data_IF_711552053459
#
_entry.id   IF_711552053459
#
_cell.length_a   1.000
_cell.length_b   1.000
_cell.length_c   1.000
_cell.angle_alpha   90.00
_cell.angle_beta   90.00
_cell.angle_gamma   90.00
#
_symmetry.space_group_name_H-M   'P 1'
#
loop_
_entity.id
_entity.type
_entity.pdbx_description
1 polymer ?
#
# COMPACT_ATOMS: atom_id res chain seq x y z
N UNK A 1 -39.47 -46.59 18.05
CA UNK A 1 -38.49 -46.17 17.23
C UNK A 1 -38.56 -46.23 15.53
N UNK A 2 -38.89 -44.93 15.13
CA UNK A 2 -38.18 -43.78 14.29
C UNK A 2 -37.77 -42.20 14.81
N UNK A 3 -37.07 -41.82 15.05
CA UNK A 3 -36.61 -40.42 15.40
C UNK A 3 -35.31 -39.65 15.21
N UNK A 4 -34.21 -40.52 14.50
CA UNK A 4 -32.98 -40.36 14.43
C UNK A 4 -32.14 -39.97 13.03
N UNK A 5 -33.14 -40.37 12.10
CA UNK A 5 -33.06 -40.32 10.34
C UNK A 5 -33.43 -38.36 10.10
N UNK A 6 -34.21 -37.40 10.89
CA UNK A 6 -34.64 -36.58 10.25
C UNK A 6 -34.19 -35.23 10.84
N UNK A 7 -32.91 -35.06 11.51
CA UNK A 7 -31.80 -34.19 11.95
C UNK A 7 -30.92 -34.22 10.07
N UNK A 8 -30.20 -34.74 10.07
CA UNK A 8 -29.30 -35.31 9.21
C UNK A 8 -29.63 -34.92 7.79
N UNK A 9 -31.06 -33.86 7.56
CA UNK A 9 -31.45 -33.59 6.31
C UNK A 9 -31.50 -32.14 6.12
N UNK A 10 -31.50 -31.12 7.28
CA UNK A 10 -31.90 -30.13 6.82
C UNK A 10 -30.76 -28.78 7.13
N UNK A 11 -30.40 -27.80 6.00
CA UNK A 11 -29.40 -26.78 6.30
C UNK A 11 -28.19 -27.39 5.77
N UNK A 12 -27.88 -28.32 4.37
CA UNK A 12 -26.90 -27.63 3.87
C UNK A 12 -27.53 -26.17 2.93
N UNK A 13 -26.87 -25.25 3.89
CA UNK A 13 -27.30 -24.18 3.19
C UNK A 13 -25.69 -23.52 2.20
N UNK A 14 -26.10 -23.75 1.08
CA UNK A 14 -24.72 -23.90 0.06
C UNK A 14 -23.87 -22.44 0.25
N UNK A 15 -22.60 -23.28 0.47
CA UNK A 15 -21.31 -22.30 0.80
C UNK A 15 -21.37 -21.43 -0.58
N UNK A 16 -22.15 -20.24 -0.18
CA UNK A 16 -22.00 -18.86 -1.30
C UNK A 16 -20.79 -18.34 -1.78
N UNK A 17 -20.42 -19.70 -2.94
CA UNK A 17 -18.94 -18.96 -3.32
C UNK A 17 -18.57 -18.20 -3.95
N UNK A 18 -17.77 -17.24 -2.89
CA UNK A 18 -18.05 -15.85 -3.44
C UNK A 18 -17.35 -15.73 -4.53
N UNK A 19 -17.78 -14.53 -5.64
CA UNK A 19 -17.83 -14.85 -6.64
C UNK A 19 -15.92 -14.35 -7.23
N UNK A 20 -14.89 -15.50 -7.24
CA UNK A 20 -13.57 -14.96 -7.59
C UNK A 20 -13.56 -14.05 -8.90
N UNK A 21 -12.84 -13.11 -8.06
CA UNK A 21 -12.42 -12.04 -9.04
C UNK A 21 -11.99 -12.49 -10.91
N UNK A 22 -12.89 -12.31 -11.91
CA UNK A 22 -12.85 -12.23 -13.12
C UNK A 22 -12.96 -10.31 -13.83
N UNK A 23 -11.41 -10.31 -14.39
CA UNK A 23 -11.44 -9.34 -15.55
C UNK A 23 -11.78 -7.79 -14.50
N UNK A 24 -12.85 -6.95 -15.78
CA UNK A 24 -12.59 -6.02 -15.04
C UNK A 24 -13.01 -5.02 -13.53
N UNK A 25 -13.38 -6.62 -12.84
CA UNK A 25 -13.48 -6.31 -11.64
C UNK A 25 -12.31 -6.63 -10.43
N UNK A 26 -11.24 -7.36 -11.05
CA UNK A 26 -9.71 -7.06 -10.40
C UNK A 26 -8.96 -5.84 -10.77
N UNK A 27 -9.61 -5.22 -11.74
CA UNK A 27 -9.18 -3.61 -12.18
C UNK A 27 -9.36 -2.67 -11.80
N UNK A 28 -10.70 -2.70 -11.13
CA UNK A 28 -11.53 -2.05 -10.38
C UNK A 28 -10.93 -1.98 -8.96
N UNK A 29 -11.03 -3.31 -8.73
CA UNK A 29 -10.62 -3.49 -7.13
C UNK A 29 -9.28 -2.91 -7.33
N UNK A 30 -8.07 -3.07 -7.45
CA UNK A 30 -6.56 -2.73 -7.62
C UNK A 30 -6.59 -1.57 -7.94
N UNK A 31 -6.52 -0.49 -6.99
CA UNK A 31 -6.53 0.53 -6.26
C UNK A 31 -5.50 1.67 -7.23
N UNK A 32 -4.75 0.81 -7.18
CA UNK A 32 -3.34 1.31 -7.92
C UNK A 32 -3.39 1.77 -9.11
N UNK A 33 -4.08 0.47 -10.00
CA UNK A 33 -3.95 0.36 -11.38
C UNK A 33 -5.14 1.21 -11.83
N UNK A 34 -6.21 1.73 -10.97
CA UNK A 34 -7.51 2.67 -11.41
C UNK A 34 -6.63 3.92 -10.93
N UNK A 35 -5.70 4.34 -10.16
CA UNK A 35 -4.72 5.52 -10.13
C UNK A 35 -3.74 6.12 -10.96
N UNK A 36 -3.19 5.14 -11.54
CA UNK A 36 -2.34 4.88 -12.66
C UNK A 36 -2.89 5.64 -13.81
N UNK A 37 -4.04 4.87 -14.10
CA UNK A 37 -4.33 5.52 -15.41
C UNK A 37 -5.41 6.52 -15.39
N UNK A 38 -5.72 7.31 -14.05
CA UNK A 38 -6.61 8.30 -13.60
C UNK A 38 -5.49 9.65 -13.31
N UNK A 39 -4.16 9.67 -13.15
CA UNK A 39 -3.19 10.44 -13.09
C UNK A 39 -2.91 10.47 -14.80
N UNK A 40 -2.37 9.19 -15.64
CA UNK A 40 -1.87 9.45 -17.28
C UNK A 40 -3.26 10.59 -17.48
N UNK A 41 -4.81 9.84 -17.50
CA UNK A 41 -5.82 10.75 -18.10
C UNK A 41 -5.59 12.59 -17.90
N UNK A 42 -5.51 12.33 -16.34
CA UNK A 42 -5.14 13.86 -15.90
C UNK A 42 -3.81 14.87 -16.45
N UNK A 43 -2.53 14.04 -16.67
CA UNK A 43 -1.54 14.74 -17.61
C UNK A 43 -1.49 14.58 -19.04
N UNK A 44 -2.53 13.55 -19.77
CA UNK A 44 -2.78 13.98 -21.12
C UNK A 44 -3.81 14.60 -21.51
N UNK A 45 -4.97 15.45 -20.35
CA UNK A 45 -6.28 16.08 -20.78
C UNK A 45 -5.45 17.77 -20.23
N UNK A 46 -4.59 17.76 -18.93
CA UNK A 46 -3.64 19.13 -18.67
C UNK A 46 -2.95 19.65 -20.06
N UNK A 47 -2.19 18.34 -20.44
CA UNK A 47 -1.16 19.00 -21.51
C UNK A 47 -1.96 19.30 -22.88
N UNK A 48 -3.17 18.49 -23.01
CA UNK A 48 -4.18 18.96 -24.37
C UNK A 48 -4.91 20.63 -24.08
N UNK A 49 -5.55 20.56 -22.82
CA UNK A 49 -5.60 22.12 -22.99
C UNK A 49 -4.74 23.02 -22.65
N UNK A 50 -3.39 22.65 -21.96
CA UNK A 50 -2.10 23.60 -22.33
C UNK A 50 -1.55 23.87 -23.37
N UNK A 51 -1.92 22.81 -24.26
CA UNK A 51 -1.23 22.97 -25.88
C UNK A 51 -1.96 24.17 -26.81
N UNK A 52 -3.40 23.97 -26.42
CA UNK A 52 -4.66 24.75 -27.46
C UNK A 52 -4.73 25.93 -26.49
N UNK A 53 -4.62 26.08 -25.13
CA UNK A 53 -3.98 27.88 -24.99
C UNK A 53 -3.15 28.01 -25.65
N UNK A 54 -2.11 27.48 -25.87
CA UNK A 54 -0.82 28.18 -26.16
C UNK A 54 -0.55 27.85 -27.52
N UNK A 55 -1.59 27.34 -28.68
CA UNK A 55 -1.60 27.73 -29.98
C UNK A 55 -2.15 28.99 -30.33
N UNK A 56 -3.06 29.49 -29.06
CA UNK A 56 -3.63 31.08 -29.53
C UNK A 56 -3.10 31.82 -29.44
N UNK A 57 -1.62 31.85 -28.94
CA UNK A 57 -0.56 32.87 -28.71
C UNK A 57 0.28 32.86 -30.21
N UNK A 58 0.59 33.82 -30.27
CA UNK A 58 1.45 33.96 -31.64
C UNK A 58 3.01 34.17 -31.26
N UNK A 59 3.21 34.12 -30.14
CA UNK A 59 4.74 34.46 -29.99
C UNK A 59 5.63 33.04 -29.28
N UNK A 60 5.49 32.27 -30.39
CA UNK A 60 6.14 31.11 -30.52
C UNK A 60 7.13 30.06 -31.91
N UNK A 61 7.97 30.11 -31.72
CA UNK A 61 8.57 29.57 -32.70
C UNK A 61 7.93 28.11 -33.04
N UNK A 62 7.47 28.09 -34.85
CA UNK A 62 6.60 27.77 -35.91
C UNK A 62 6.98 25.97 -35.11
N UNK A 63 8.31 25.74 -34.93
CA UNK A 63 8.54 24.20 -34.31
C UNK A 63 7.19 23.34 -33.02
N UNK A 64 7.04 24.34 -32.74
CA UNK A 64 5.98 24.29 -31.50
C UNK A 64 4.62 24.17 -32.06
N UNK A 65 4.28 24.14 -32.92
CA UNK A 65 3.23 23.80 -33.53
C UNK A 65 2.83 22.90 -34.33
N UNK A 66 3.99 21.96 -34.42
CA UNK A 66 4.46 20.87 -35.22
C UNK A 66 3.80 19.56 -34.31
N UNK A 67 2.58 18.92 -34.87
CA UNK A 67 2.27 17.75 -33.81
C UNK A 67 2.76 16.37 -33.23
N UNK A 68 3.88 16.12 -34.00
CA UNK A 68 5.09 15.83 -33.86
C UNK A 68 6.07 15.89 -32.39
N UNK A 69 5.79 17.38 -32.52
CA UNK A 69 6.83 17.87 -31.34
C UNK A 69 5.58 17.45 -30.01
N UNK A 70 4.34 17.92 -30.42
CA UNK A 70 3.61 18.00 -29.22
C UNK A 70 3.27 16.25 -28.45
N UNK A 71 3.19 15.60 -29.79
CA UNK A 71 3.49 13.51 -29.37
C UNK A 71 4.12 13.59 -28.22
N UNK A 72 5.85 13.84 -28.82
CA UNK A 72 6.99 13.68 -27.39
C UNK A 72 6.70 14.57 -26.89
N UNK A 73 6.51 15.27 -25.99
CA UNK A 73 6.67 16.31 -25.34
C UNK A 73 5.61 15.43 -24.20
N UNK A 74 4.20 14.91 -24.83
CA UNK A 74 3.04 14.82 -24.13
C UNK A 74 3.77 12.95 -23.79
N UNK A 75 4.37 12.19 -24.16
CA UNK A 75 4.66 11.08 -23.90
C UNK A 75 5.85 11.28 -22.79
N UNK A 76 7.13 11.98 -23.04
CA UNK A 76 8.06 12.52 -22.30
C UNK A 76 7.19 13.03 -20.68
N UNK A 77 6.40 13.48 -20.97
CA UNK A 77 5.40 14.18 -19.85
C UNK A 77 4.97 13.41 -18.77
N UNK A 78 4.46 12.52 -19.54
CA UNK A 78 3.12 11.41 -19.18
C UNK A 78 4.60 10.26 -17.92
N UNK A 79 5.55 10.23 -19.15
CA UNK A 79 6.34 9.12 -18.04
C UNK A 79 7.09 9.75 -17.23
N UNK A 80 7.57 11.22 -17.29
CA UNK A 80 7.98 12.01 -15.67
C UNK A 80 7.28 12.38 -15.32
N UNK A 81 5.77 12.44 -15.10
CA UNK A 81 4.90 12.74 -13.98
C UNK A 81 4.74 11.80 -13.13
N UNK A 82 4.59 10.80 -14.18
CA UNK A 82 4.20 9.09 -13.46
C UNK A 82 5.48 8.46 -12.64
N UNK A 83 7.04 8.91 -13.00
CA UNK A 83 7.52 8.47 -12.07
C UNK A 83 7.71 9.61 -10.63
N UNK A 84 7.86 10.73 -11.11
CA UNK A 84 7.55 12.00 -9.80
C UNK A 84 6.62 11.46 -8.87
N UNK A 85 5.25 10.80 -9.05
CA UNK A 85 4.21 10.33 -8.53
C UNK A 85 4.56 8.85 -8.05
N UNK A 86 5.37 8.13 -8.64
CA UNK A 86 5.81 6.81 -7.72
C UNK A 86 7.12 6.95 -7.21
N UNK A 87 8.00 8.19 -7.26
CA UNK A 87 8.56 8.59 -6.42
C UNK A 87 7.98 8.98 -5.08
N UNK A 88 7.20 10.05 -5.22
CA UNK A 88 6.15 10.67 -4.14
C UNK A 88 5.33 9.43 -3.38
N UNK A 89 5.40 8.19 -4.04
CA UNK A 89 4.68 6.93 -3.07
C UNK A 89 3.09 7.11 -2.96
N UNK A 90 2.66 8.09 -4.32
CA UNK A 90 0.85 8.08 -4.61
C UNK A 90 0.42 6.27 -4.98
N UNK A 91 1.43 5.92 -5.31
CA UNK A 91 0.99 4.14 -5.77
C UNK A 91 1.06 3.10 -4.49
N UNK A 92 0.56 3.69 -3.53
CA UNK A 92 0.87 2.59 -2.47
C UNK A 92 -0.18 1.82 -2.12
N UNK A 93 -0.21 1.18 -1.54
CA UNK A 93 -1.77 0.68 -0.91
C UNK A 93 -2.98 1.65 0.24
N UNK A 94 -3.55 1.76 -0.56
CA UNK A 94 -4.71 2.92 -0.33
C UNK A 94 -5.80 3.07 1.08
N UNK A 95 -6.00 2.11 1.73
CA UNK A 95 -6.94 1.82 2.13
C UNK A 95 -7.06 2.26 3.50
N UNK A 96 -5.94 3.09 3.89
CA UNK A 96 -5.50 3.92 5.26
C UNK A 96 -5.40 5.35 4.73
N UNK A 97 -5.18 5.60 3.66
CA UNK A 97 -4.85 7.42 3.87
C UNK A 97 -5.97 8.40 3.59
N UNK A 98 -6.07 9.14 4.54
CA UNK A 98 -7.04 10.39 4.17
C UNK A 98 -6.90 10.73 3.17
N UNK A 99 -8.57 11.38 2.32
CA UNK A 99 -8.11 12.56 1.21
C UNK A 99 -7.10 13.55 1.28
N UNK A 100 -7.18 14.24 2.62
CA UNK A 100 -6.25 15.33 2.36
C UNK A 100 -5.29 15.17 2.68
N UNK A 101 -4.54 13.74 3.32
CA UNK A 101 -3.02 13.49 3.29
C UNK A 101 -2.34 13.23 1.49
N UNK A 102 -3.65 12.39 0.73
CA UNK A 102 -3.14 12.50 -0.52
C UNK A 102 -3.18 13.59 -1.54
N UNK A 103 -4.03 14.77 -1.59
CA UNK A 103 -4.11 16.09 -1.97
C UNK A 103 -3.11 16.54 -1.72
N UNK A 104 -2.84 16.56 -0.17
CA UNK A 104 -1.41 17.43 0.20
C UNK A 104 -0.02 16.67 -0.24
N UNK A 105 0.07 15.25 -0.48
CA UNK A 105 1.26 14.29 -1.16
C UNK A 105 1.15 14.78 -2.94
N UNK A 106 -0.15 14.90 -3.13
CA UNK A 106 0.09 15.65 -4.62
C UNK A 106 0.48 16.81 -4.97
N UNK A 107 0.00 17.57 -4.09
CA UNK A 107 0.18 18.95 -3.98
C UNK A 107 1.99 19.22 -4.16
N UNK A 108 2.75 18.63 -3.25
CA UNK A 108 4.07 18.37 -2.60
C UNK A 108 4.59 18.29 -4.27
N UNK A 109 4.47 16.44 -4.48
CA UNK A 109 4.58 16.27 -5.84
C UNK A 109 4.32 17.14 -6.82
N UNK A 110 3.80 17.89 -7.22
CA UNK A 110 3.85 18.38 -8.21
C UNK A 110 4.32 19.84 -7.78
N UNK A 111 4.66 20.16 -6.65
CA UNK A 111 5.25 21.69 -6.46
C UNK A 111 7.03 21.14 -6.88
N UNK A 112 7.91 20.30 -5.81
CA UNK A 112 8.64 19.37 -6.39
C UNK A 112 9.02 19.70 -8.13
N UNK A 113 7.85 17.98 -8.84
CA UNK A 113 8.16 18.31 -10.18
C UNK A 113 7.74 19.55 -11.44
N UNK A 114 7.25 20.89 -10.59
CA UNK A 114 7.26 21.78 -11.34
C UNK A 114 8.87 22.45 -11.29
N UNK A 115 9.60 22.30 -10.23
CA UNK A 115 10.70 22.86 -9.79
C UNK A 115 11.69 22.64 -10.66
N UNK A 116 12.32 21.13 -10.89
CA UNK A 116 12.53 20.70 -11.79
C UNK A 116 12.86 21.61 -13.71
N UNK A 117 11.86 21.54 -14.01
CA UNK A 117 11.55 22.03 -15.52
C UNK A 117 11.78 23.81 -15.58
N UNK A 118 11.25 24.63 -14.09
CA UNK A 118 11.51 25.65 -14.32
C UNK A 118 12.93 25.87 -14.21
N UNK A 119 13.99 25.05 -13.22
CA UNK A 119 15.39 25.58 -13.25
C UNK A 119 16.21 25.30 -14.36
N UNK A 120 15.26 24.50 -15.63
CA UNK A 120 16.01 23.84 -16.69
C UNK A 120 15.92 24.98 -17.51
N UNK A 121 14.45 25.64 -17.25
CA UNK A 121 14.25 26.77 -18.21
C UNK A 121 14.96 27.97 -17.58
N UNK A 122 15.36 28.32 -16.46
CA UNK A 122 15.79 29.70 -15.56
C UNK A 122 17.36 29.00 -16.55
N UNK A 123 17.98 28.43 -16.45
CA UNK A 123 19.81 28.31 -16.77
C UNK A 123 19.49 28.52 -18.02
N UNK A 124 18.44 27.63 -19.28
CA UNK A 124 18.99 27.73 -20.48
C UNK A 124 18.08 29.68 -21.07
N UNK A 125 17.30 29.57 -20.99
CA UNK A 125 16.78 31.18 -21.36
C UNK A 125 16.52 32.33 -20.14
N UNK A 126 16.82 32.29 -18.93
CA UNK A 126 16.56 32.84 -17.55
C UNK A 126 14.76 33.69 -17.63
N UNK A 127 14.60 33.09 -18.68
CA UNK A 127 12.97 34.00 -18.73
C UNK A 127 11.21 33.13 -18.03
N UNK A 128 11.28 33.01 -16.86
CA UNK A 128 10.45 32.41 -16.21
C UNK A 128 8.99 33.08 -17.25
N UNK A 129 7.97 32.22 -17.70
CA UNK A 129 6.62 32.42 -17.67
C UNK A 129 5.71 31.73 -16.94
N UNK A 130 4.70 32.74 -16.31
CA UNK A 130 3.65 32.66 -15.72
C UNK A 130 3.00 31.38 -15.95
N UNK A 131 2.56 30.77 -17.19
CA UNK A 131 2.19 29.96 -18.01
C UNK A 131 2.73 28.49 -17.17
N UNK A 132 3.47 28.37 -17.01
CA UNK A 132 4.22 27.13 -16.19
C UNK A 132 3.49 27.08 -14.49
N UNK A 133 3.37 27.81 -13.96
CA UNK A 133 2.64 28.32 -12.64
C UNK A 133 1.08 27.47 -13.33
N UNK A 134 0.47 28.26 -14.30
CA UNK A 134 -1.14 27.83 -14.83
C UNK A 134 -1.46 26.37 -15.09
N UNK A 135 -0.17 26.04 -15.56
CA UNK A 135 0.04 24.35 -15.73
C UNK A 135 0.24 23.93 -14.63
N UNK A 136 1.15 23.73 -13.84
CA UNK A 136 1.09 23.36 -12.37
C UNK A 136 -0.16 23.18 -11.68
N UNK A 137 -1.21 24.58 -11.48
CA UNK A 137 -2.46 24.84 -11.19
C UNK A 137 -3.28 23.86 -11.35
N UNK A 138 -3.11 23.59 -13.13
CA UNK A 138 -4.08 23.03 -13.83
C UNK A 138 -4.15 21.31 -13.48
N UNK A 139 -2.54 20.85 -13.87
CA UNK A 139 -2.66 19.99 -13.23
C UNK A 139 -2.69 19.21 -12.01
N UNK A 140 -2.45 20.22 -10.53
CA UNK A 140 -3.26 19.90 -9.61
C UNK A 140 -4.59 19.64 -9.47
N UNK A 141 -5.27 20.72 -10.29
CA UNK A 141 -6.90 20.54 -9.69
C UNK A 141 -7.58 19.19 -10.66
N UNK A 142 -6.82 18.87 -11.75
CA UNK A 142 -7.64 17.95 -12.53
C UNK A 142 -6.99 16.42 -11.83
N UNK A 143 -5.46 16.25 -11.56
CA UNK A 143 -5.28 15.27 -10.54
C UNK A 143 -6.31 14.89 -9.50
N UNK A 144 -5.84 16.07 -8.50
CA UNK A 144 -7.34 15.87 -7.54
C UNK A 144 -8.58 15.77 -7.43
N UNK A 145 -9.16 16.00 -8.41
CA UNK A 145 -10.32 15.89 -8.86
C UNK A 145 -10.72 14.97 -9.25
N UNK A 146 -9.46 14.10 -10.71
CA UNK A 146 -9.81 12.38 -10.78
C UNK A 146 -9.55 11.73 -9.85
N UNK A 147 -9.10 11.89 -8.97
CA UNK A 147 -8.59 11.06 -7.91
C UNK A 147 -9.93 10.81 -6.74
N UNK A 148 -10.25 12.14 -5.98
CA UNK A 148 -11.09 12.28 -5.58
C UNK A 148 -12.83 11.24 -6.04
N UNK A 149 -12.85 11.77 -7.62
CA UNK A 149 -13.65 10.73 -8.35
C UNK A 149 -13.61 9.69 -8.25
N UNK A 150 -12.40 8.87 -8.26
CA UNK A 150 -12.27 7.55 -8.59
C UNK A 150 -12.08 6.93 -7.05
N UNK A 151 -11.70 7.59 -6.08
CA UNK A 151 -12.73 7.14 -4.25
C UNK A 151 -13.66 7.36 -4.70
N UNK A 152 -14.93 8.10 -5.07
CA UNK A 152 -16.30 8.19 -5.20
C UNK A 152 -16.97 7.22 -5.81
N UNK A 153 -16.52 6.91 -6.97
CA UNK A 153 -16.48 5.47 -7.89
C UNK A 153 -15.89 4.44 -7.31
N UNK A 154 -15.51 4.30 -6.19
CA UNK A 154 -14.74 3.40 -5.49
C UNK A 154 -15.94 2.99 -4.26
N UNK A 155 -16.11 3.74 -3.60
CA UNK A 155 -16.67 4.22 -2.71
C UNK A 155 -18.13 3.44 -2.66
N UNK A 156 -18.94 3.98 -4.03
CA UNK A 156 -20.57 3.68 -4.50
C UNK A 156 -19.97 2.19 -5.02
N UNK A 157 -19.09 2.06 -5.62
CA UNK A 157 -19.24 0.29 -5.94
C UNK A 157 -18.79 -0.84 -4.68
N UNK A 158 -18.06 -0.31 -3.62
CA UNK A 158 -18.47 -0.96 -2.38
C UNK A 158 -19.55 -1.47 -1.90
N UNK A 159 -20.11 0.33 -1.69
CA UNK A 159 -21.38 0.23 -1.14
C UNK A 159 -22.88 -0.38 -1.44
N UNK A 160 -22.32 -0.80 -3.06
CA UNK A 160 -23.42 -1.80 -3.70
C UNK A 160 -22.84 -3.10 -3.63
N UNK A 161 -21.83 -3.67 -2.53
CA UNK A 161 -21.32 -5.08 -2.72
C UNK A 161 -20.59 -5.66 -3.81
N UNK A 162 -20.16 -4.56 -4.91
CA UNK A 162 -19.67 -4.89 -6.06
C UNK A 162 -17.94 -5.36 -5.91
N UNK A 163 -17.53 -4.81 -4.56
CA UNK A 163 -16.42 -4.43 -4.32
C UNK A 163 -16.18 -5.26 -2.60
N UNK A 164 -15.96 -6.44 -2.60
CA UNK A 164 -15.60 -7.26 -1.74
C UNK A 164 -14.35 -7.89 -1.11
N UNK A 165 -13.49 -7.95 -0.17
CA UNK A 165 -12.65 -8.59 0.74
C UNK A 165 -12.97 -9.69 1.41
N UNK A 166 -13.14 -10.35 1.19
CA UNK A 166 -13.17 -12.00 2.10
C UNK A 166 -12.31 -12.19 3.25
N UNK A 167 -12.99 -11.48 4.54
CA UNK A 167 -11.90 -11.33 5.68
C UNK A 167 -12.48 -12.18 6.53
N UNK A 168 -11.23 -13.06 6.86
CA UNK A 168 -11.04 -13.51 8.08
C UNK A 168 -11.13 -12.97 9.76
N UNK A 169 -11.62 -13.03 10.47
CA UNK A 169 -11.52 -12.23 12.04
C UNK A 169 -10.66 -13.36 12.65
N UNK A 170 -10.02 -13.03 13.52
CA UNK A 170 -8.95 -13.98 14.35
C UNK A 170 -9.06 -13.13 15.40
N UNK A 171 -9.25 -13.72 16.65
CA UNK A 171 -9.52 -13.12 18.08
C UNK A 171 -9.81 -13.88 19.24
N UNK A 172 -10.32 -13.20 20.21
CA UNK A 172 -10.69 -13.95 21.82
C UNK A 172 -12.37 -13.75 21.40
N UNK A 173 -12.58 -14.83 22.22
CA UNK A 173 -14.66 -14.15 22.46
C UNK A 173 -14.94 -12.97 22.49
N UNK A 174 -14.24 -12.55 23.20
CA UNK A 174 -14.90 -11.08 23.50
C UNK A 174 -14.40 -9.66 23.02
N UNK A 175 -13.22 -9.96 22.14
CA UNK A 175 -13.02 -8.87 21.07
C UNK A 175 -13.93 -9.11 19.85
N UNK A 176 -14.05 -10.60 19.43
CA UNK A 176 -14.50 -10.82 18.54
C UNK A 176 -16.17 -10.18 18.63
N UNK A 177 -16.98 -10.71 19.70
CA UNK A 177 -18.08 -9.84 20.20
C UNK A 177 -18.09 -7.97 19.99
N UNK A 178 -16.99 -7.28 20.42
CA UNK A 178 -17.16 -6.63 20.69
C UNK A 178 -16.79 -5.49 19.27
N UNK A 179 -16.14 -6.09 18.18
CA UNK A 179 -16.18 -5.49 17.15
C UNK A 179 -16.96 -5.77 16.44
N UNK A 180 -17.73 -7.01 16.24
CA UNK A 180 -19.13 -7.36 15.83
C UNK A 180 -20.06 -6.58 15.99
N UNK A 181 -20.14 -6.08 17.38
CA UNK A 181 -21.09 -5.14 17.85
C UNK A 181 -21.64 -3.92 17.12
N UNK A 182 -20.17 -3.31 17.02
CA UNK A 182 -19.40 -2.34 16.49
C UNK A 182 -19.87 -2.02 14.80
N UNK A 183 -19.69 -3.46 14.13
CA UNK A 183 -19.32 -3.61 12.72
C UNK A 183 -20.68 -3.43 11.96
N UNK A 184 -21.00 -2.27 11.60
CA UNK A 184 -22.09 -2.25 10.42
C UNK A 184 -22.02 -3.00 9.28
N UNK A 185 -22.84 -3.98 8.45
CA UNK A 185 -22.75 -4.86 7.77
C UNK A 185 -22.55 -3.89 6.28
N UNK A 186 -23.34 -2.37 6.44
CA UNK A 186 -22.93 -1.58 5.40
C UNK A 186 -21.69 -1.41 5.31
N UNK A 187 -20.55 -1.52 5.79
CA UNK A 187 -19.48 -0.78 5.37
C UNK A 187 -18.83 -0.61 4.47
N UNK A 188 -18.58 0.36 4.29
CA UNK A 188 -17.79 1.61 2.89
C UNK A 188 -16.33 0.77 2.65
N UNK A 189 -16.17 0.05 3.69
CA UNK A 189 -14.50 -0.44 3.14
C UNK A 189 -14.56 -1.50 1.93
N UNK A 190 -15.57 -2.33 2.16
CA UNK A 190 -16.08 -3.69 1.39
C UNK A 190 -15.62 -5.02 2.27
N UNK A 191 -15.42 -4.87 3.28
CA UNK A 191 -15.07 -5.99 4.13
C UNK A 191 -15.87 -6.96 4.51
N UNK A 192 -16.04 -8.62 3.89
CA UNK A 192 -17.29 -9.27 4.22
C UNK A 192 -16.61 -10.27 4.73
N UNK A 193 -16.89 -10.17 5.95
CA UNK A 193 -16.30 -11.31 6.79
C UNK A 193 -17.10 -12.41 6.77
N UNK A 194 -15.94 -13.50 6.69
CA UNK A 194 -16.60 -15.01 5.78
C UNK A 194 -16.32 -15.80 6.88
N UNK A 195 -15.29 -15.34 8.14
CA UNK A 195 -15.54 -16.77 9.40
C UNK A 195 -14.92 -15.42 10.31
N UNK A 196 -14.53 -16.45 11.28
CA UNK A 196 -13.88 -16.23 12.49
C UNK A 196 -12.88 -17.36 13.08
N UNK A 197 -11.66 -17.08 13.71
CA UNK A 197 -10.97 -17.99 14.64
C UNK A 197 -10.84 -17.88 15.92
N UNK A 198 -10.93 -18.62 16.79
CA UNK A 198 -11.02 -18.16 18.44
C UNK A 198 -10.71 -19.71 18.83
N UNK A 199 -10.07 -19.47 19.76
CA UNK A 199 -9.44 -20.63 21.12
C UNK A 199 -11.09 -20.76 21.98
N UNK A 200 -11.28 -19.79 22.35
CA UNK A 200 -12.06 -19.88 23.51
C UNK A 200 -13.74 -20.75 23.31
N UNK A 201 -14.09 -21.04 22.45
CA UNK A 201 -14.97 -21.01 21.27
C UNK A 201 -15.09 -23.06 20.66
N UNK A 202 -16.39 -23.53 21.08
CA UNK A 202 -16.55 -24.76 20.31
C UNK A 202 -16.36 -24.95 18.39
N UNK A 203 -15.77 -25.85 17.93
CA UNK A 203 -15.76 -26.13 16.36
C UNK A 203 -17.37 -25.55 16.20
N UNK A 204 -17.75 -24.84 15.17
CA UNK A 204 -19.27 -25.00 14.80
C UNK A 204 -20.04 -23.65 15.34
N UNK A 205 -19.46 -23.06 16.32
CA UNK A 205 -20.43 -22.10 17.19
C UNK A 205 -20.91 -21.01 15.99
N UNK A 206 -21.83 -19.76 16.07
CA UNK A 206 -22.11 -19.18 15.25
C UNK A 206 -22.41 -17.63 16.21
N UNK A 207 -22.08 -16.51 15.54
CA UNK A 207 -22.12 -15.19 16.65
C UNK A 207 -21.83 -14.45 15.83
N UNK A 208 -23.44 -13.01 15.91
CA UNK A 208 -23.78 -12.10 14.77
C UNK A 208 -24.00 -13.19 13.46
N UNK A 209 -24.40 -14.11 12.99
CA UNK A 209 -24.30 -14.89 11.52
C UNK A 209 -23.05 -14.99 11.10
N UNK A 210 -21.83 -14.92 11.78
CA UNK A 210 -20.37 -15.21 11.83
C UNK A 210 -20.16 -17.03 12.16
N UNK A 211 -19.83 -17.41 11.18
CA UNK A 211 -19.33 -19.30 11.76
C UNK A 211 -17.87 -18.82 11.89
N UNK A 212 -17.52 -19.70 13.49
CA UNK A 212 -16.24 -19.80 13.38
C UNK A 212 -16.15 -21.24 13.21
N UNK A 213 -14.44 -21.16 12.35
CA UNK A 213 -13.85 -22.05 11.34
C UNK A 213 -13.01 -23.38 11.88
N UNK A 214 -12.59 -22.39 13.15
CA UNK A 214 -12.00 -23.24 13.71
C UNK A 214 -10.93 -22.47 14.44
N UNK A 215 -9.36 -22.94 15.32
CA UNK A 215 -8.50 -22.66 16.29
C UNK A 215 -8.15 -21.28 16.08
N UNK A 216 -7.09 -20.91 16.86
CA UNK A 216 -6.05 -19.98 16.37
C UNK A 216 -4.77 -20.95 15.55
N UNK A 217 -4.98 -22.08 16.14
CA UNK A 217 -3.76 -22.87 15.42
C UNK A 217 -3.75 -23.18 14.02
N UNK A 218 -5.03 -23.45 13.32
CA UNK A 218 -5.71 -23.62 11.88
C UNK A 218 -5.28 -22.08 11.31
N UNK A 219 -4.98 -21.18 11.79
CA UNK A 219 -4.57 -19.92 10.99
C UNK A 219 -3.74 -20.20 9.49
N UNK A 220 -2.58 -20.72 10.43
CA UNK A 220 -1.64 -20.70 9.19
C UNK A 220 -1.92 -22.07 7.56
N UNK A 221 -3.23 -22.76 8.17
CA UNK A 221 -3.22 -23.79 7.24
C UNK A 221 -4.42 -22.98 6.07
N UNK A 222 -5.32 -22.00 7.02
CA UNK A 222 -6.76 -21.41 6.55
C UNK A 222 -6.21 -20.04 5.48
N UNK A 223 -5.01 -19.54 6.01
CA UNK A 223 -3.93 -19.08 5.26
C UNK A 223 -3.60 -19.39 3.44
N UNK A 224 -3.54 -20.45 3.78
CA UNK A 224 -2.23 -21.23 3.14
C UNK A 224 -3.50 -21.61 2.17
N UNK A 225 -4.74 -21.80 1.82
CA UNK A 225 -6.35 -22.06 1.16
C UNK A 225 -6.48 -20.92 0.11
N UNK A 226 -6.22 -19.79 0.43
CA UNK A 226 -5.81 -18.74 -0.40
C UNK A 226 -7.29 -18.30 -0.68
N UNK A 227 -8.29 -18.29 0.53
CA UNK A 227 -10.10 -17.89 0.46
C UNK A 227 -10.32 -16.53 0.96
N UNK A 228 -9.28 -15.70 1.82
CA UNK A 228 -9.01 -14.54 2.09
C UNK A 228 -8.22 -13.69 1.66
N UNK A 229 -8.86 -12.48 1.38
CA UNK A 229 -7.77 -11.31 1.21
C UNK A 229 -7.19 -10.60 1.90
N UNK A 230 -7.95 -10.54 3.73
CA UNK A 230 -8.02 -10.02 4.80
C UNK A 230 -8.05 -10.39 6.02
N UNK A 231 -6.93 -10.40 7.09
CA UNK A 231 -7.65 -10.66 8.37
C UNK A 231 -7.69 -9.97 8.87
N UNK A 232 -8.52 -9.43 10.16
CA UNK A 232 -8.72 -8.97 11.26
C UNK A 232 -8.37 -9.44 12.65
N UNK A 233 -7.56 -8.93 13.25
CA UNK A 233 -7.33 -9.25 14.58
C UNK A 233 -8.02 -8.43 15.53
N UNK A 234 -8.75 -8.74 16.37
CA UNK A 234 -9.72 -8.63 17.06
C UNK A 234 -9.28 -9.20 18.50
N UNK A 235 -8.67 -8.93 19.54
CA UNK A 235 -8.22 -9.33 20.61
C UNK A 235 -8.81 -8.34 21.66
N UNK A 236 -8.98 -9.03 22.72
CA UNK A 236 -9.23 -7.78 24.05
C UNK A 236 -7.99 -8.04 25.23
N UNK A 237 -7.56 -9.31 25.50
CA UNK A 237 -5.95 -9.93 26.09
C UNK A 237 -5.85 -10.89 25.14
N UNK A 238 -4.40 -10.17 24.20
CA UNK A 238 -4.00 -11.46 23.66
C UNK A 238 -1.75 -10.73 24.15
N UNK A 239 -0.98 -11.92 24.11
CA UNK A 239 0.18 -11.30 24.37
C UNK A 239 0.78 -10.98 22.92
N UNK A 240 1.83 -10.24 23.35
CA UNK A 240 2.59 -9.56 21.71
C UNK A 240 3.20 -10.96 20.86
N UNK A 241 3.91 -11.83 21.31
CA UNK A 241 4.49 -12.79 20.57
C UNK A 241 3.24 -13.25 20.08
N UNK A 242 2.22 -13.90 20.33
CA UNK A 242 1.00 -14.35 20.06
C UNK A 242 0.07 -13.38 18.69
N UNK A 243 0.46 -12.25 18.61
CA UNK A 243 -0.58 -11.17 17.64
C UNK A 243 0.40 -10.92 16.65
N UNK A 244 2.13 -10.87 17.18
CA UNK A 244 3.07 -10.86 15.96
C UNK A 244 3.52 -11.96 15.03
N UNK A 245 2.91 -13.09 15.64
CA UNK A 245 3.33 -14.79 15.02
C UNK A 245 2.05 -14.54 14.47
N UNK A 246 0.75 -14.19 14.49
CA UNK A 246 -0.42 -14.11 13.56
C UNK A 246 -0.04 -12.70 12.77
N UNK A 247 0.40 -11.91 13.00
CA UNK A 247 0.67 -10.60 11.78
C UNK A 247 2.05 -11.50 10.77
N UNK A 248 3.25 -12.11 11.25
CA UNK A 248 4.06 -12.88 10.20
C UNK A 248 3.72 -13.68 9.54
N UNK A 249 2.79 -14.90 9.77
CA UNK A 249 2.15 -15.90 9.30
C UNK A 249 1.04 -15.24 8.33
N UNK A 250 0.36 -14.33 8.45
CA UNK A 250 -0.61 -13.25 7.14
C UNK A 250 0.33 -13.09 5.92
N UNK A 251 1.51 -12.30 6.95
CA UNK A 251 1.87 -11.48 6.09
C UNK A 251 3.21 -12.50 4.46
N UNK A 252 3.41 -13.61 5.20
CA UNK A 252 4.11 -14.79 4.68
C UNK A 252 3.07 -14.95 3.58
N UNK A 253 1.33 -15.40 3.99
CA UNK A 253 0.63 -15.60 2.67
C UNK A 253 0.47 -14.29 1.76
N UNK A 254 0.47 -13.12 2.04
CA UNK A 254 0.04 -12.01 1.50
C UNK A 254 -1.20 -11.23 1.79
N UNK A 255 -1.86 -11.73 2.95
CA UNK A 255 -2.86 -11.61 3.60
C UNK A 255 -2.59 -9.44 4.11
N UNK A 256 -3.84 -9.01 3.95
CA UNK A 256 -3.77 -8.24 4.58
C UNK A 256 -4.16 -7.65 6.17
N UNK A 257 -2.99 -7.55 6.87
CA UNK A 257 -3.52 -7.61 8.44
C UNK A 257 -3.82 -6.21 8.83
N UNK A 258 -5.17 -6.59 9.96
CA UNK A 258 -5.43 -5.15 10.76
C UNK A 258 -5.65 -5.61 11.97
N UNK A 259 -5.05 -4.61 12.76
CA UNK A 259 -5.72 -5.17 14.24
C UNK A 259 -6.44 -3.88 14.80
N UNK A 260 -7.87 -4.87 15.64
CA UNK A 260 -8.84 -3.69 16.59
C UNK A 260 -7.79 -3.04 17.82
N UNK A 261 -7.39 -2.27 18.38
CA UNK A 261 -6.51 -1.27 18.90
C UNK A 261 -7.35 -1.53 20.65
N UNK A 262 -6.93 -2.31 21.13
CA UNK A 262 -7.21 -2.09 22.49
C UNK A 262 -7.90 -0.55 23.01
N UNK A 263 -8.91 -0.88 24.09
CA UNK A 263 -9.88 0.39 24.27
C UNK A 263 -8.99 0.83 25.59
N UNK A 264 -7.64 0.27 26.12
CA UNK A 264 -7.00 0.65 27.13
C UNK A 264 -5.98 2.35 26.57
N UNK A 265 -6.21 2.81 25.39
CA UNK A 265 -5.36 3.91 25.06
C UNK A 265 -5.96 5.46 25.05
N UNK A 266 -7.23 5.06 25.55
CA UNK A 266 -7.75 6.50 25.73
C UNK A 266 -7.46 7.00 27.05
N UNK A 267 -6.93 6.50 27.87
CA UNK A 267 -6.34 6.76 29.15
C UNK A 267 -4.90 7.45 29.81
N UNK A 268 -4.28 7.27 28.35
CA UNK A 268 -2.75 7.82 27.87
C UNK A 268 -2.11 9.02 26.95
N UNK A 269 -3.07 10.06 27.13
CA UNK A 269 -2.52 11.41 26.70
C UNK A 269 -1.77 11.87 25.75
N UNK A 270 -1.25 11.39 24.73
CA UNK A 270 -0.41 11.15 24.01
C UNK A 270 -0.87 10.16 22.49
N UNK A 271 -0.92 10.87 21.50
CA UNK A 271 -0.59 10.31 19.90
C UNK A 271 -1.73 10.79 19.10
N UNK A 272 -1.39 11.62 17.80
CA UNK A 272 -2.41 12.22 17.02
C UNK A 272 -3.29 11.40 16.56
N UNK A 273 -4.44 11.80 16.59
CA UNK A 273 -6.01 11.50 16.69
C UNK A 273 -6.12 11.65 14.77
N UNK A 274 -5.95 10.22 14.22
CA UNK A 274 -6.45 10.01 12.91
C UNK A 274 -7.85 9.40 13.48
N UNK A 275 -8.90 9.84 13.40
CA UNK A 275 -10.35 9.80 13.76
C UNK A 275 -11.05 9.15 13.02
N UNK A 276 -11.59 7.72 12.80
CA UNK A 276 -12.37 6.99 11.82
C UNK A 276 -12.95 5.90 13.21
N UNK A 277 -14.32 6.90 13.56
CA UNK A 277 -15.01 6.18 14.39
C UNK A 277 -14.75 5.44 15.36
N UNK A 278 -14.17 5.84 16.28
CA UNK A 278 -14.27 5.61 18.01
C UNK A 278 -13.18 4.61 17.99
N UNK A 279 -12.49 3.45 16.94
CA UNK A 279 -11.42 2.65 17.58
C UNK A 279 -10.44 3.29 16.49
N UNK A 280 -8.91 3.32 17.41
CA UNK A 280 -8.21 3.67 16.67
C UNK A 280 -8.01 2.50 15.22
N UNK A 281 -7.00 2.10 14.61
CA UNK A 281 -6.42 1.31 13.80
C UNK A 281 -4.92 1.43 13.65
N UNK A 282 -4.22 0.60 14.23
CA UNK A 282 -2.82 0.99 13.95
C UNK A 282 -2.30 -0.31 13.10
N UNK A 283 -1.78 0.44 12.03
CA UNK A 283 -1.69 -0.23 10.60
C UNK A 283 0.21 -0.66 11.06
N UNK A 284 0.55 -2.06 11.41
CA UNK A 284 1.86 -2.42 11.39
C UNK A 284 2.00 -2.94 9.82
N UNK A 285 2.33 -1.23 9.17
CA UNK A 285 2.62 -1.65 7.80
C UNK A 285 4.54 -1.93 8.09
N UNK A 286 5.19 -3.17 7.55
CA UNK A 286 6.31 -3.80 7.55
C UNK A 286 6.93 -2.87 6.57
N UNK A 287 6.59 -1.34 6.05
CA UNK A 287 7.29 -0.97 4.87
C UNK A 287 7.57 0.80 5.80
N UNK A 288 8.60 0.42 6.81
CA UNK A 288 9.05 2.13 6.88
C UNK A 288 10.13 2.96 6.47
N UNK A 289 10.27 2.60 5.09
CA UNK A 289 10.37 3.53 4.10
C UNK A 289 9.39 3.69 2.43
N UNK A 290 9.23 4.71 2.30
CA UNK A 290 8.91 4.89 1.12
C UNK A 290 9.71 4.96 -0.29
N UNK A 291 9.50 4.20 -1.69
CA UNK A 291 10.25 3.86 -2.82
C UNK A 291 11.19 4.52 -2.78
N UNK A 292 11.57 6.32 -2.90
CA UNK A 292 12.22 6.82 -2.94
C UNK A 292 13.70 7.15 -1.91
N UNK A 293 12.70 6.70 -0.60
CA UNK A 293 13.64 6.92 0.33
C UNK A 293 14.11 5.25 1.08
N UNK A 294 13.74 3.71 0.51
CA UNK A 294 14.67 2.94 0.18
C UNK A 294 16.14 2.95 -1.22
N UNK A 295 15.25 3.80 -2.21
CA UNK A 295 16.22 3.88 -3.21
C UNK A 295 17.19 4.91 -3.11
N UNK A 296 17.19 5.90 -2.07
CA UNK A 296 18.43 6.58 -1.49
C UNK A 296 19.23 6.37 -0.91
N UNK A 297 18.37 5.20 0.26
CA UNK A 297 19.51 4.72 1.10
C UNK A 297 20.04 4.01 0.90
N UNK A 298 19.67 3.34 -0.52
CA UNK A 298 20.77 2.21 -1.10
C UNK A 298 21.51 2.36 -1.79
N UNK A 299 21.04 3.73 -2.75
CA UNK A 299 22.30 5.10 -3.18
C UNK A 299 23.51 5.31 -2.45
N UNK A 300 23.02 5.61 -1.28
CA UNK A 300 24.05 6.28 0.28
C UNK A 300 24.64 4.95 0.71
N UNK A 301 23.69 3.76 1.10
CA UNK A 301 24.94 2.89 1.40
C UNK A 301 26.42 2.52 0.28
N UNK A 302 25.88 2.11 -0.57
CA UNK A 302 26.90 2.19 -1.95
C UNK A 302 28.02 2.98 -2.33
N UNK A 303 27.45 4.57 -2.12
CA UNK A 303 28.18 5.49 -2.38
C UNK A 303 29.12 5.72 -1.04
N UNK A 304 28.80 5.70 0.19
CA UNK A 304 29.54 5.23 1.15
C UNK A 304 30.86 3.83 1.31
N UNK A 305 29.60 2.97 1.09
CA UNK A 305 30.50 1.57 0.91
C UNK A 305 31.59 1.84 0.00
N UNK A 306 31.65 2.18 -1.03
CA UNK A 306 32.44 2.35 -2.19
C UNK A 306 33.88 3.46 -1.77
N UNK A 307 33.16 4.32 -0.92
CA UNK A 307 33.95 5.35 -0.93
C UNK A 307 35.05 4.92 0.26
N UNK A 308 34.67 4.48 0.83
CA UNK A 308 35.45 3.81 2.70
C UNK A 308 36.14 2.45 1.84
N UNK A 309 35.56 1.63 1.10
CA UNK A 309 36.92 0.76 0.19
C UNK A 309 37.50 1.35 -0.16
N UNK A 310 37.45 2.11 -1.29
CA UNK A 310 38.68 2.70 -2.07
C UNK A 310 39.66 3.46 -1.19
N UNK A 311 39.08 4.18 -0.17
CA UNK A 311 39.87 5.26 0.14
C UNK A 311 40.74 4.49 1.90
N UNK A 312 39.90 3.27 1.96
CA UNK A 312 40.49 2.30 2.91
C UNK A 312 41.48 1.99 2.39
N UNK A 313 41.60 1.16 0.71
CA UNK A 313 42.08 0.30 0.56
C UNK A 313 43.61 -0.13 1.22
N UNK A 314 44.76 1.10 1.06
CA UNK A 314 45.92 0.57 1.32
C UNK A 314 45.82 -0.12 2.98
N UNK A 315 45.25 0.35 3.89
CA UNK A 315 44.87 -0.29 5.38
C UNK A 315 44.43 -1.59 4.89
N UNK A 316 43.11 -2.06 4.14
CA UNK A 316 42.68 -3.47 3.96
C UNK A 316 44.04 -4.45 3.24
N UNK A 317 44.24 -3.77 2.53
CA UNK A 317 45.85 -4.42 2.05
C UNK A 317 46.85 -4.89 3.07
N UNK A 318 47.29 -3.59 3.88
CA UNK A 318 48.03 -4.24 5.16
C UNK A 318 47.09 -5.11 5.87
N UNK A 319 46.22 -4.93 6.14
CA UNK A 319 45.69 -6.26 7.11
C UNK A 319 45.25 -7.52 6.34
N UNK A 320 45.49 -7.59 5.34
CA UNK A 320 45.30 -9.08 4.62
C UNK A 320 46.56 -9.46 4.48
N UNK A 321 47.55 -9.17 4.40
CA UNK A 321 48.82 -9.18 4.44
C UNK A 321 49.71 -9.91 5.60
N UNK A 322 49.03 -8.89 6.79
CA UNK A 322 49.05 -9.26 8.26
C UNK A 322 47.99 -10.91 8.58
N UNK A 323 47.18 -10.94 8.62
CA UNK A 323 46.72 -11.95 8.42
C UNK A 323 47.23 -13.11 7.83
N UNK A 324 47.64 -13.13 6.47
CA UNK A 324 48.22 -13.95 5.92
C UNK A 324 49.35 -14.49 6.47
N UNK A 325 50.46 -13.42 7.05
CA UNK A 325 51.60 -13.93 7.93
C UNK A 325 51.25 -14.84 8.64
N UNK A 326 50.32 -14.04 9.75
CA UNK A 326 49.89 -14.59 11.15
C UNK A 326 48.63 -15.93 10.91
N UNK A 327 48.42 -16.36 9.71
CA UNK A 327 47.57 -17.47 9.54
C UNK A 327 47.50 -17.89 8.56
N UNK A 328 47.09 -19.52 8.46
CA UNK A 328 46.62 -19.99 7.20
C UNK A 328 45.49 -19.44 6.67
N UNK A 329 44.90 -18.94 7.21
CA UNK A 329 42.95 -18.80 7.63
C UNK A 329 43.15 -17.82 6.13
N UNK A 330 41.36 -17.51 5.68
CA UNK A 330 40.62 -16.62 4.71
C UNK A 330 40.93 -15.67 5.03
N UNK A 331 41.20 -14.42 4.80
CA UNK A 331 41.17 -12.74 4.61
C UNK A 331 39.98 -12.57 5.14
N UNK A 332 38.76 -12.85 4.70
CA UNK A 332 37.47 -12.75 4.72
C UNK A 332 36.69 -13.52 5.59
N UNK A 333 36.38 -13.00 6.43
CA UNK A 333 34.87 -14.10 7.45
C UNK A 333 33.52 -14.21 7.14
N UNK A 334 33.58 -15.59 6.12
CA UNK A 334 31.76 -15.39 5.90
C UNK A 334 31.01 -15.97 6.86
N UNK A 335 29.58 -15.72 7.27
CA UNK A 335 28.55 -15.88 8.07
C UNK A 335 27.39 -16.17 7.52
N UNK A 336 26.65 -16.90 7.75
CA UNK A 336 25.85 -16.89 7.35
C UNK A 336 24.08 -16.41 8.57
N UNK A 337 23.84 -15.21 7.58
CA UNK A 337 22.68 -14.19 8.49
C UNK A 337 21.52 -14.48 8.09
N UNK A 338 20.10 -14.87 8.60
CA UNK A 338 18.88 -14.12 7.76
C UNK A 338 18.56 -12.73 7.68
N UNK A 339 18.36 -12.82 5.84
CA UNK A 339 18.06 -11.38 4.90
C UNK A 339 16.46 -11.53 5.28
N UNK A 340 16.58 -10.58 3.92
CA UNK A 340 15.03 -10.07 3.80
C UNK A 340 14.20 -11.11 3.45
N UNK A 341 12.62 -10.88 3.72
CA UNK A 341 11.95 -12.65 3.22
C UNK A 341 12.41 -13.91 3.89
N UNK A 342 13.52 -13.69 5.26
CA UNK A 342 13.37 -14.95 5.95
C UNK A 342 14.62 -15.97 4.77
N UNK A 343 15.30 -15.17 3.66
CA UNK A 343 15.89 -16.14 3.03
C UNK A 343 17.47 -15.74 3.56
N UNK A 344 18.10 -16.65 3.94
CA UNK A 344 19.45 -16.89 4.12
C UNK A 344 20.38 -16.25 3.39
N UNK A 345 21.09 -15.41 3.47
CA UNK A 345 22.09 -15.12 2.66
C UNK A 345 23.78 -14.88 3.66
N UNK A 346 25.00 -15.14 3.29
CA UNK A 346 26.15 -15.52 3.25
C UNK A 346 26.61 -13.99 3.31
N UNK A 347 27.41 -13.49 4.28
CA UNK A 347 28.32 -12.49 4.15
C UNK A 347 29.63 -12.84 3.88
#
# INVERSE_FOLDING_TARGET
>A
MPTLERIARTEQTPRRALPRRRGVQAIVANAILWQLAADVVAIVVTMGVFYVLRLRESSFHPAVRSPEFFASVLVASVVYWVFVFWLAGLYRNWLVRSPFDEAYTVLKAIAVGVAIPVLAILLDSGWFSYKLILYALLLAVVVIALRLWGRHVQWRLRSQGRIVFPTLIVGDREGITSFLAGYDRTSSYGYAIVGALANDWGAMEEIANVRIVGSLSDASQLFAEGQFDACILAFNSADADCVLELVSTASEHGLQTMIVPDLYHVVMGSVRTLSLYGVPLIEISPHLFAPWQALVKRAVDIAVSATVLVVGMPVWLLIALAIKLDSPGPVLFTQYRVGKGNRPFKL
#
